data_IF_426016795691
#
_entry.id   IF_426016795691
#
_cell.length_a   1.000
_cell.length_b   1.000
_cell.length_c   1.000
_cell.angle_alpha   90.00
_cell.angle_beta   90.00
_cell.angle_gamma   90.00
#
_symmetry.space_group_name_H-M   'P 1'
#
loop_
_entity.id
_entity.type
_entity.pdbx_description
1 polymer ?
#
# COMPACT_ATOMS: atom_id res chain seq x y z
N UNK A 1 1.19 -25.67 -14.25
CA UNK A 1 0.04 -26.13 -14.04
C UNK A 1 -1.16 -25.20 -14.75
N UNK A 2 -1.31 -25.28 -15.79
CA UNK A 2 -1.96 -23.67 -16.36
C UNK A 2 -3.70 -23.46 -14.93
N UNK A 3 -3.36 -22.80 -14.54
CA UNK A 3 -4.22 -22.52 -14.05
C UNK A 3 -5.15 -21.02 -14.13
N UNK A 4 -6.66 -21.52 -15.07
CA UNK A 4 -7.28 -20.21 -15.78
C UNK A 4 -7.60 -18.90 -14.58
N UNK A 5 -6.64 -18.13 -15.06
CA UNK A 5 -6.78 -16.83 -13.95
C UNK A 5 -8.42 -16.67 -14.21
N UNK A 6 -9.42 -16.38 -13.07
CA UNK A 6 -10.49 -16.18 -13.19
C UNK A 6 -10.90 -14.75 -13.71
N UNK A 7 -11.88 -14.32 -14.67
CA UNK A 7 -11.93 -12.96 -14.92
C UNK A 7 -12.12 -12.04 -13.37
N UNK A 8 -11.20 -10.65 -13.63
CA UNK A 8 -11.12 -9.75 -12.26
C UNK A 8 -12.77 -9.07 -12.33
N UNK A 9 -12.97 -9.55 -10.73
CA UNK A 9 -13.91 -8.60 -10.42
C UNK A 9 -14.85 -9.25 -9.85
N UNK A 10 -15.20 -10.61 -10.43
CA UNK A 10 -16.19 -11.75 -9.93
C UNK A 10 -15.33 -12.75 -8.50
N UNK A 11 -16.05 -12.61 -7.83
CA UNK A 11 -16.05 -14.17 -6.27
C UNK A 11 -15.05 -14.92 -6.62
N UNK A 12 -15.00 -15.57 -7.45
CA UNK A 12 -14.10 -16.63 -7.88
C UNK A 12 -13.23 -15.86 -8.19
N UNK A 13 -12.55 -15.17 -8.56
CA UNK A 13 -11.07 -14.61 -8.73
C UNK A 13 -10.69 -13.84 -7.52
N UNK A 14 -11.48 -13.22 -6.14
CA UNK A 14 -10.99 -13.17 -5.57
C UNK A 14 -10.60 -14.16 -4.26
N UNK A 15 -11.27 -15.53 -4.56
CA UNK A 15 -10.97 -16.43 -4.08
C UNK A 15 -9.63 -17.04 -4.67
N UNK A 16 -9.36 -17.30 -6.19
CA UNK A 16 -8.28 -17.57 -6.28
C UNK A 16 -7.50 -16.80 -5.83
N UNK A 17 -6.97 -15.25 -5.39
CA UNK A 17 -6.67 -14.39 -5.33
C UNK A 17 -6.14 -14.73 -3.38
N UNK A 18 -7.09 -14.91 -2.64
CA UNK A 18 -6.63 -15.38 -1.44
C UNK A 18 -5.97 -16.67 -1.52
N UNK A 19 -6.24 -17.81 -1.99
CA UNK A 19 -5.56 -19.10 -2.28
C UNK A 19 -4.24 -19.02 -2.76
N UNK A 20 -3.95 -17.91 -3.58
CA UNK A 20 -2.45 -17.83 -4.46
C UNK A 20 -1.54 -17.26 -3.14
N UNK A 21 -1.92 -15.89 -2.47
CA UNK A 21 -1.65 -15.25 -1.55
C UNK A 21 -1.35 -15.74 -0.32
N UNK A 22 -2.53 -17.14 0.12
CA UNK A 22 -2.06 -17.77 0.80
C UNK A 22 -0.74 -19.09 0.97
N UNK A 23 -0.60 -19.48 -0.34
CA UNK A 23 0.20 -20.33 -1.12
C UNK A 23 1.73 -19.37 -1.12
N UNK A 24 2.11 -18.25 -1.47
CA UNK A 24 2.81 -17.43 -1.08
C UNK A 24 3.25 -17.27 -0.24
N UNK A 25 2.35 -16.84 0.79
CA UNK A 25 2.73 -16.06 2.71
C UNK A 25 3.57 -18.05 3.16
N UNK A 26 2.84 -19.12 3.08
CA UNK A 26 3.10 -19.97 3.09
C UNK A 26 4.68 -20.18 2.90
N UNK A 27 4.96 -20.12 1.75
CA UNK A 27 6.42 -20.82 1.50
C UNK A 27 7.33 -19.86 1.60
N UNK A 28 7.14 -18.06 1.74
CA UNK A 28 7.59 -17.17 2.53
C UNK A 28 8.58 -17.35 3.72
N UNK A 29 7.50 -17.86 4.35
CA UNK A 29 7.64 -17.65 5.92
C UNK A 29 7.80 -19.21 6.30
N UNK A 30 7.54 -20.03 5.48
CA UNK A 30 8.24 -21.74 6.20
C UNK A 30 9.84 -22.08 5.66
N UNK A 31 10.20 -21.17 5.19
CA UNK A 31 11.55 -20.63 4.85
C UNK A 31 12.72 -20.62 6.27
N UNK A 32 13.60 -21.30 6.76
CA UNK A 32 14.11 -20.75 7.73
C UNK A 32 15.07 -19.19 7.66
N UNK A 33 14.74 -18.44 8.05
CA UNK A 33 15.41 -16.98 7.77
C UNK A 33 16.99 -17.06 7.87
N UNK A 34 17.62 -16.95 6.47
CA UNK A 34 18.73 -17.31 6.39
C UNK A 34 19.55 -16.39 7.91
N UNK A 35 20.77 -16.91 8.70
CA UNK A 35 21.43 -16.17 9.91
C UNK A 35 22.03 -14.89 9.76
N UNK A 36 22.38 -14.57 8.42
CA UNK A 36 22.98 -13.17 7.75
C UNK A 36 21.94 -12.04 8.17
N UNK A 37 20.46 -12.31 8.26
CA UNK A 37 19.24 -11.30 7.71
C UNK A 37 18.98 -11.19 8.87
N UNK A 38 18.79 -12.22 10.17
CA UNK A 38 18.20 -11.84 11.25
C UNK A 38 18.97 -11.22 12.10
N UNK A 39 20.20 -11.08 12.09
CA UNK A 39 21.52 -9.74 12.52
C UNK A 39 21.09 -8.73 12.24
N UNK A 40 20.26 -8.37 10.42
CA UNK A 40 19.76 -7.22 10.33
C UNK A 40 18.46 -6.03 10.34
N UNK A 41 17.77 -7.10 11.44
CA UNK A 41 16.28 -7.04 11.97
C UNK A 41 16.64 -5.90 13.28
N UNK A 42 17.84 -5.27 13.48
CA UNK A 42 18.40 -4.49 14.36
C UNK A 42 18.49 -3.34 13.54
N UNK A 43 18.43 -3.22 12.45
CA UNK A 43 18.39 -2.08 11.04
C UNK A 43 17.77 -0.40 11.91
N UNK A 44 17.97 0.14 12.46
CA UNK A 44 17.75 1.48 13.49
C UNK A 44 16.94 2.31 12.01
N UNK A 45 15.99 1.86 11.60
CA UNK A 45 15.22 2.84 10.77
C UNK A 45 15.15 4.65 11.02
N UNK A 46 16.24 4.79 10.28
CA UNK A 46 16.56 6.25 9.79
C UNK A 46 15.60 6.89 9.67
N UNK A 47 14.27 6.93 10.41
CA UNK A 47 12.93 7.31 10.24
C UNK A 47 13.14 8.56 11.23
N UNK A 48 11.93 9.31 10.96
CA UNK A 48 11.42 10.27 12.42
C UNK A 48 10.98 9.91 13.13
N UNK A 49 11.42 9.92 14.72
CA UNK A 49 10.74 9.16 15.96
C UNK A 49 8.73 9.49 15.67
N UNK A 50 8.58 10.71 15.26
CA UNK A 50 7.46 10.89 15.07
C UNK A 50 6.63 11.40 14.02
N UNK A 51 5.72 10.97 13.63
CA UNK A 51 5.29 10.89 12.33
C UNK A 51 5.18 12.83 11.74
N UNK A 52 4.52 13.57 12.81
CA UNK A 52 4.36 14.95 12.44
C UNK A 52 5.76 15.47 11.82
N UNK A 53 7.41 14.58 12.45
CA UNK A 53 8.24 15.18 11.48
C UNK A 53 8.44 14.60 9.65
N UNK A 54 7.66 14.02 9.36
CA UNK A 54 7.77 13.36 8.24
C UNK A 54 6.46 14.20 7.73
N UNK A 55 5.42 14.33 8.12
CA UNK A 55 4.32 15.34 7.46
C UNK A 55 4.75 16.87 7.39
N UNK A 56 4.67 17.36 5.97
CA UNK A 56 4.98 18.63 5.94
C UNK A 56 3.75 19.49 6.66
N UNK A 57 4.09 20.54 7.30
CA UNK A 57 2.73 21.54 7.94
C UNK A 57 1.37 21.84 7.20
N UNK A 58 0.95 21.55 6.81
CA UNK A 58 -0.39 21.47 5.92
C UNK A 58 -0.59 23.01 6.37
N UNK A 59 -0.76 24.13 5.63
CA UNK A 59 -0.40 25.56 5.73
C UNK A 59 -1.86 25.52 4.92
N UNK A 60 -2.50 25.99 6.27
CA UNK A 60 -3.72 26.23 5.91
C UNK A 60 -3.91 27.09 4.59
N UNK A 61 -3.28 27.78 4.01
CA UNK A 61 -2.84 28.66 3.02
C UNK A 61 -3.01 27.92 1.53
N UNK A 62 -2.64 26.34 1.59
CA UNK A 62 -2.78 25.75 0.60
C UNK A 62 -3.83 24.50 0.45
N UNK A 63 -4.21 24.30 1.61
CA UNK A 63 -5.67 23.82 1.75
C UNK A 63 -7.06 24.67 1.12
N UNK A 64 -6.84 26.10 1.21
CA UNK A 64 -7.47 26.86 0.60
C UNK A 64 -7.68 27.19 -0.33
N UNK A 65 -6.15 27.11 -1.19
CA UNK A 65 -5.56 27.33 -2.41
C UNK A 65 -6.52 26.15 -3.66
N UNK A 66 -6.25 25.13 -2.98
CA UNK A 66 -7.01 23.65 -3.70
C UNK A 66 -8.11 23.40 -3.85
N UNK A 67 -8.86 23.95 -2.70
CA UNK A 67 -10.05 23.69 -2.58
C UNK A 67 -11.06 25.28 -3.62
N UNK A 68 -10.35 26.07 -3.23
CA UNK A 68 -10.81 27.47 -4.61
C UNK A 68 -10.53 26.62 -5.91
N UNK A 69 -9.59 26.25 -6.67
CA UNK A 69 -9.24 26.05 -7.68
C UNK A 69 -10.41 24.52 -8.12
N UNK A 70 -10.17 23.78 -7.10
CA UNK A 70 -11.24 22.82 -7.31
C UNK A 70 -13.03 23.47 -7.95
N UNK A 71 -13.48 24.29 -6.88
CA UNK A 71 -14.56 24.78 -7.15
C UNK A 71 -14.56 25.47 -8.33
N UNK A 72 -13.41 25.90 -9.14
CA UNK A 72 -13.66 26.90 -10.84
C UNK A 72 -13.29 25.87 -11.71
N UNK A 73 -13.20 24.89 -11.19
CA UNK A 73 -12.78 23.33 -12.28
C UNK A 73 -14.08 22.44 -13.04
N UNK A 74 -14.97 22.18 -11.87
CA UNK A 74 -16.10 21.68 -12.13
C UNK A 74 -17.40 22.81 -12.41
N UNK A 75 -17.13 22.81 -13.86
CA UNK A 75 -18.50 23.34 -14.36
C UNK A 75 -20.02 22.16 -14.00
N UNK A 76 -20.75 22.67 -13.49
CA UNK A 76 -21.82 22.31 -13.55
C UNK A 76 -22.31 21.98 -15.06
N UNK A 77 -22.18 20.36 -15.50
CA UNK A 77 -22.87 19.79 -16.53
C UNK A 77 -24.58 20.34 -16.28
N UNK A 78 -25.10 20.83 -17.13
CA UNK A 78 -26.46 20.75 -17.03
C UNK A 78 -27.27 20.03 -17.45
#
# INVERSE_FOLDING_TARGET
MSTDKPKPGTPEFDEWLANKAKKWSEDLFSKDMPPELADLESGLIAGPKNIEDIMPEKTIAEDIAIEKDEKRNLKRVK
#
